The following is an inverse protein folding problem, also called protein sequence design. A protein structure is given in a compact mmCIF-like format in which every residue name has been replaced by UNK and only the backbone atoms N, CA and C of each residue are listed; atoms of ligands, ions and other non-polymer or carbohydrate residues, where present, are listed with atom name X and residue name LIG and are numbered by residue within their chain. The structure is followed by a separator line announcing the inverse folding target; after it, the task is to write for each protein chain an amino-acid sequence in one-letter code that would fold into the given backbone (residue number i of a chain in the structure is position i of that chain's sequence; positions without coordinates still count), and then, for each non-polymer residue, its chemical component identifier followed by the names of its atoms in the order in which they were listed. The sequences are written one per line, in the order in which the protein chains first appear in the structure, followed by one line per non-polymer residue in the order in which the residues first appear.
data_IF_106124886224
#
_entry.id   IF_106124886224
#
_cell.length_a   1.000
_cell.length_b   1.000
_cell.length_c   1.000
_cell.angle_alpha   90.00
_cell.angle_beta   90.00
_cell.angle_gamma   90.00
#
_symmetry.space_group_name_H-M   'P 1'
#
loop_
_entity.id
_entity.type
_entity.pdbx_description
1 polymer ?
#
# COMPACT_ATOMS: atom_id res chain seq x y z
N UNK A 1 6.10 7.11 37.81
CA UNK A 1 6.79 5.36 37.50
C UNK A 1 6.99 5.51 35.99
N UNK A 2 7.93 6.08 35.56
CA UNK A 2 8.59 6.40 34.18
C UNK A 2 8.94 5.13 33.32
N UNK A 3 8.04 5.09 32.19
CA UNK A 3 8.11 4.17 31.24
C UNK A 3 9.03 4.75 30.18
N UNK A 4 10.13 4.75 30.20
CA UNK A 4 10.54 5.39 28.49
C UNK A 4 10.67 4.38 27.34
N UNK A 5 9.79 4.83 26.76
CA UNK A 5 10.18 3.69 25.39
C UNK A 5 11.13 4.27 24.56
N UNK A 6 12.01 3.59 24.03
CA UNK A 6 13.28 3.69 23.38
C UNK A 6 12.50 4.42 21.84
N UNK A 7 12.16 5.50 21.65
CA UNK A 7 12.31 6.17 20.10
C UNK A 7 13.94 5.86 19.83
N UNK A 8 13.47 4.71 18.24
CA UNK A 8 14.69 4.51 17.68
C UNK A 8 14.75 5.61 16.63
N UNK A 9 15.77 6.33 16.97
CA UNK A 9 16.36 7.60 16.03
C UNK A 9 16.83 6.97 14.42
N UNK A 10 15.72 6.70 13.58
CA UNK A 10 16.60 5.98 11.80
C UNK A 10 16.89 7.23 11.76
N UNK A 11 18.26 7.77 11.34
CA UNK A 11 18.94 8.86 10.87
C UNK A 11 18.77 8.38 9.01
N UNK A 12 17.40 8.84 8.71
CA UNK A 12 17.35 9.07 7.33
C UNK A 12 17.85 10.49 6.99
N UNK A 13 18.94 10.75 6.27
CA UNK A 13 19.64 12.10 6.25
C UNK A 13 20.05 13.05 6.93
N UNK A 14 21.29 13.40 7.06
CA UNK A 14 21.87 14.62 8.15
C UNK A 14 21.42 16.19 7.57
N UNK A 15 20.31 16.18 8.13
CA UNK A 15 19.57 17.19 7.84
C UNK A 15 19.29 17.83 9.90
N UNK A 16 19.93 18.84 9.90
CA UNK A 16 20.59 19.36 10.97
C UNK A 16 19.23 20.23 11.69
N UNK A 17 18.57 20.52 11.07
CA UNK A 17 17.80 20.97 11.58
C UNK A 17 15.96 20.48 11.76
N UNK A 18 15.70 19.76 11.46
CA UNK A 18 14.72 18.89 11.40
C UNK A 18 13.69 18.48 12.77
N UNK A 19 12.78 19.01 13.32
CA UNK A 19 11.97 18.58 14.26
C UNK A 19 10.70 18.12 13.86
N UNK A 20 10.67 16.96 14.61
CA UNK A 20 9.30 16.06 14.36
C UNK A 20 8.14 17.63 15.09
N UNK A 21 7.40 17.72 14.55
CA UNK A 21 6.23 18.30 15.05
C UNK A 21 5.55 17.24 15.62
N UNK A 22 4.68 17.54 16.67
CA UNK A 22 3.69 16.69 17.09
C UNK A 22 1.99 17.22 16.56
N UNK A 23 1.44 16.52 15.97
CA UNK A 23 0.25 16.57 15.91
C UNK A 23 -0.69 16.57 17.31
N UNK A 24 -1.81 17.58 16.96
CA UNK A 24 -2.82 16.79 18.39
C UNK A 24 -3.74 16.29 18.32
N UNK A 25 -3.80 15.74 16.62
CA UNK A 25 -4.59 14.71 16.10
C UNK A 25 -4.09 13.31 16.18
N UNK A 26 -4.03 12.46 17.10
CA UNK A 26 -3.38 11.59 16.44
C UNK A 26 -3.61 9.83 15.62
N UNK A 27 -3.43 9.19 15.99
CA UNK A 27 -3.99 7.19 14.93
C UNK A 27 -5.20 7.13 15.57
N UNK A 28 -5.13 6.93 16.70
CA UNK A 28 -6.51 6.51 17.13
C UNK A 28 -7.38 7.31 17.00
N UNK A 29 -7.63 8.60 16.97
CA UNK A 29 -8.82 10.12 16.75
C UNK A 29 -9.12 9.64 15.62
N UNK A 30 -7.88 9.37 14.18
CA UNK A 30 -8.21 9.48 13.07
C UNK A 30 -8.89 7.68 12.49
N UNK A 31 -8.68 6.61 13.60
CA UNK A 31 -9.26 5.50 13.27
C UNK A 31 -10.84 5.68 13.54
N UNK A 32 -10.90 5.91 15.16
CA UNK A 32 -12.55 6.34 15.36
C UNK A 32 -13.26 7.30 14.77
N UNK A 33 -12.77 8.20 14.12
CA UNK A 33 -13.61 9.12 13.68
C UNK A 33 -13.89 8.42 12.11
N UNK A 34 -13.37 7.77 11.44
CA UNK A 34 -13.79 7.21 9.97
C UNK A 34 -14.03 5.65 10.28
N UNK A 35 -13.94 5.47 11.34
CA UNK A 35 -14.55 3.41 11.89
C UNK A 35 -13.88 2.46 11.15
N UNK A 36 -12.56 3.20 10.96
CA UNK A 36 -11.94 1.98 10.43
C UNK A 36 -10.31 2.03 10.58
N UNK A 37 -9.19 1.17 10.92
CA UNK A 37 -8.30 1.25 10.64
C UNK A 37 -7.24 1.21 9.12
N UNK A 38 -6.06 2.47 9.37
CA UNK A 38 -5.36 2.78 8.54
C UNK A 38 -4.22 1.51 8.21
N UNK A 39 -4.70 0.94 6.93
CA UNK A 39 -3.64 0.05 6.46
C UNK A 39 -3.04 0.15 4.63
N UNK A 40 -1.76 -0.42 4.71
CA UNK A 40 -1.21 -0.47 3.10
C UNK A 40 -1.42 -1.83 2.82
N UNK A 41 -2.47 -1.45 1.26
CA UNK A 41 -2.47 -3.05 0.82
C UNK A 41 -1.38 -2.62 -0.61
N UNK A 42 -0.57 -3.72 -0.32
CA UNK A 42 0.68 -3.82 -1.43
C UNK A 42 0.33 -4.77 -2.03
N UNK A 43 -0.28 -4.20 -3.26
CA UNK A 43 -0.51 -5.23 -4.61
C UNK A 43 1.06 -5.44 -5.63
N UNK A 44 1.69 -6.68 -5.36
CA UNK A 44 2.79 -6.78 -6.09
C UNK A 44 2.45 -7.94 -7.30
N UNK A 45 3.62 -7.91 -8.31
CA UNK A 45 3.64 -8.95 -9.58
C UNK A 45 3.69 -8.35 -10.93
N UNK A 46 3.94 -9.34 -12.05
CA UNK A 46 4.34 -8.65 -12.91
C UNK A 46 3.60 -7.57 -13.89
N UNK A 47 3.68 -7.42 -14.84
CA UNK A 47 3.38 -5.56 -15.96
C UNK A 47 2.39 -6.68 -16.25
N UNK A 48 0.93 -6.19 -16.25
CA UNK A 48 0.37 -7.36 -17.34
C UNK A 48 -0.46 -7.90 -16.32
N UNK A 49 -0.41 -8.33 -15.07
CA UNK A 49 -0.52 -9.22 -14.41
C UNK A 49 -2.27 -9.01 -13.28
N UNK A 50 -2.58 -7.24 -13.98
CA UNK A 50 -4.01 -6.99 -13.43
C UNK A 50 -3.34 -6.19 -12.67
N UNK A 51 -2.88 -5.69 -11.23
CA UNK A 51 -1.86 -4.78 -10.68
C UNK A 51 -3.52 -3.78 -10.35
N UNK A 52 -3.07 -2.83 -11.27
CA UNK A 52 -4.11 -1.43 -11.35
C UNK A 52 -5.34 -1.97 -11.39
N UNK A 53 -6.11 -2.52 -12.41
CA UNK A 53 -7.19 -3.35 -12.44
C UNK A 53 -8.27 -3.72 -10.76
N UNK A 54 -6.68 -4.52 -10.32
CA UNK A 54 -7.69 -4.97 -8.76
C UNK A 54 -7.50 -4.13 -7.98
N UNK A 55 -6.79 -3.11 -8.17
CA UNK A 55 -6.65 -1.71 -7.10
C UNK A 55 -7.48 -0.74 -6.97
N UNK A 56 -7.97 -0.56 -8.40
CA UNK A 56 -9.27 0.60 -8.91
C UNK A 56 -10.70 -0.15 -8.66
N UNK A 57 -10.68 -1.83 -8.51
CA UNK A 57 -12.53 -2.50 -8.38
C UNK A 57 -11.74 -2.68 -6.88
N UNK A 58 -10.85 -2.54 -5.97
CA UNK A 58 -10.78 -2.61 -4.55
C UNK A 58 -11.50 -1.44 -3.78
N UNK A 59 -10.87 -0.45 -4.69
CA UNK A 59 -11.06 1.07 -4.11
C UNK A 59 -12.63 1.45 -4.21
N UNK A 60 -12.93 1.28 -5.27
CA UNK A 60 -14.17 0.96 -5.84
C UNK A 60 -15.42 0.13 -4.59
N UNK A 61 -14.98 -0.94 -4.38
CA UNK A 61 -15.60 -1.99 -3.27
C UNK A 61 -15.63 -1.03 -2.10
N UNK A 62 -14.16 -0.34 -1.75
CA UNK A 62 -14.26 -0.08 -0.34
C UNK A 62 -15.08 1.04 -0.08
N UNK A 63 -15.14 1.92 -0.92
CA UNK A 63 -16.22 3.49 -1.18
C UNK A 63 -17.48 3.03 -1.40
N UNK A 64 -17.59 1.86 -1.85
CA UNK A 64 -19.14 1.68 -1.60
C UNK A 64 -19.93 0.94 -0.80
N UNK A 65 -18.91 0.60 0.16
CA UNK A 65 -18.99 0.21 1.69
C UNK A 65 -18.90 0.96 3.10
N UNK A 66 -18.62 2.48 2.04
CA UNK A 66 -18.29 3.55 3.07
C UNK A 66 -16.75 3.63 3.47
N UNK A 67 -15.93 2.96 3.12
CA UNK A 67 -14.31 3.38 3.80
C UNK A 67 -13.67 4.44 2.97
N UNK A 68 -12.86 4.68 3.48
CA UNK A 68 -12.18 5.96 2.73
C UNK A 68 -10.81 4.88 2.30
N UNK A 69 -10.78 4.54 1.09
CA UNK A 69 -9.23 4.57 0.61
C UNK A 69 -8.65 5.10 -0.71
N UNK A 70 -7.28 4.88 -0.78
CA UNK A 70 -6.90 5.93 -1.70
C UNK A 70 -5.72 5.11 -2.85
N UNK A 71 -5.74 5.18 -3.94
CA UNK A 71 -4.57 4.21 -4.81
C UNK A 71 -3.49 4.84 -5.11
N UNK A 72 -2.14 4.19 -4.67
CA UNK A 72 -0.85 4.83 -5.31
C UNK A 72 -0.55 4.03 -6.03
N UNK A 73 -0.45 4.67 -7.45
CA UNK A 73 -0.50 4.00 -8.72
C UNK A 73 1.00 4.27 -9.64
N UNK A 74 2.15 3.62 -9.62
CA UNK A 74 2.90 3.93 -9.91
C UNK A 74 3.37 4.59 -11.63
N UNK A 75 2.32 4.39 -12.08
CA UNK A 75 2.22 4.73 -13.46
C UNK A 75 1.80 6.01 -13.65
N UNK A 76 0.84 6.62 -12.50
CA UNK A 76 -0.03 7.98 -12.06
C UNK A 76 1.30 8.73 -11.51
N UNK A 77 2.15 7.98 -10.60
CA UNK A 77 3.09 9.10 -9.85
C UNK A 77 4.32 9.76 -10.67
N UNK A 78 4.33 8.83 -11.76
CA UNK A 78 5.66 9.37 -12.58
C UNK A 78 4.93 10.47 -13.25
N UNK A 79 3.84 10.92 -13.33
CA UNK A 79 3.60 11.97 -13.99
C UNK A 79 3.43 13.13 -13.03
N UNK A 80 3.69 13.01 -11.63
CA UNK A 80 4.11 14.11 -10.68
C UNK A 80 5.41 13.69 -9.86
N UNK A 81 4.65 13.07 -8.93
CA UNK A 81 6.05 12.56 -7.48
C UNK A 81 7.04 12.46 -8.18
N UNK A 82 6.71 11.58 -9.08
CA UNK A 82 8.14 11.02 -9.69
C UNK A 82 8.93 10.54 -10.84
N UNK A 83 8.46 12.16 -11.33
CA UNK A 83 8.82 12.53 -12.55
C UNK A 83 10.12 12.31 -13.20
N UNK A 84 10.81 12.45 -12.00
CA UNK A 84 12.23 12.92 -11.91
C UNK A 84 13.38 11.22 -12.03
N UNK A 85 11.59 10.04 -12.16
CA UNK A 85 12.80 8.66 -11.93
C UNK A 85 12.38 8.30 -13.09
N UNK A 86 13.78 7.69 -13.98
CA UNK A 86 13.56 6.78 -15.04
C UNK A 86 12.84 5.30 -14.96
N UNK A 87 13.19 4.56 -15.76
CA UNK A 87 13.27 3.00 -15.83
C UNK A 87 14.58 2.54 -15.10
N UNK A 88 15.34 2.92 -14.90
CA UNK A 88 16.96 2.55 -14.48
C UNK A 88 16.44 1.62 -13.20
N UNK A 89 17.36 0.58 -12.73
CA UNK A 89 17.08 -0.07 -11.73
C UNK A 89 16.91 0.32 -10.19
N UNK A 90 18.22 1.56 -10.29
CA UNK A 90 18.08 2.59 -9.18
C UNK A 90 17.08 3.40 -9.19
N UNK A 91 16.67 3.88 -9.61
CA UNK A 91 15.23 4.80 -9.58
C UNK A 91 14.02 3.68 -9.77
N UNK A 92 13.95 2.68 -10.29
CA UNK A 92 12.73 1.64 -9.59
C UNK A 92 12.65 1.13 -8.22
N UNK A 93 14.29 0.82 -7.62
CA UNK A 93 14.23 0.87 -5.88
C UNK A 93 14.07 2.48 -5.31
N UNK A 94 14.26 3.81 -5.73
CA UNK A 94 13.60 4.60 -5.23
C UNK A 94 12.44 5.19 -5.50
N UNK A 95 11.60 4.46 -6.63
CA UNK A 95 10.16 4.84 -6.98
C UNK A 95 9.50 3.76 -5.80
N UNK A 96 9.93 2.22 -5.55
CA UNK A 96 9.52 1.45 -4.28
C UNK A 96 9.35 1.96 -3.09
N UNK A 97 10.68 2.76 -3.12
CA UNK A 97 10.93 3.75 -1.87
C UNK A 97 10.33 4.33 -1.57
N UNK A 98 9.82 5.29 -2.07
CA UNK A 98 8.68 6.41 -2.01
C UNK A 98 7.05 5.82 -2.62
N UNK A 99 7.03 4.76 -3.08
CA UNK A 99 5.77 3.78 -3.18
C UNK A 99 5.32 2.51 -3.67
N UNK A 100 6.74 2.05 -4.09
CA UNK A 100 6.09 0.36 -4.27
C UNK A 100 5.84 -0.45 -5.41
N UNK A 101 6.66 0.22 -6.93
CA UNK A 101 6.08 -0.44 -7.86
C UNK A 101 7.44 -0.86 -8.47
N UNK A 102 7.67 -2.38 -8.93
CA UNK A 102 8.40 -3.16 -9.71
C UNK A 102 8.16 -3.30 -10.88
N UNK A 103 9.22 -3.39 -11.99
CA UNK A 103 9.75 -4.44 -13.63
C UNK A 103 8.98 -4.21 -14.36
N UNK A 104 9.96 -3.98 -15.64
CA UNK A 104 10.22 -4.49 -17.08
C UNK A 104 11.90 -5.32 -16.87
N UNK A 105 12.82 -5.06 -16.58
CA UNK A 105 14.47 -4.92 -16.96
C UNK A 105 14.70 -5.90 -15.69
N UNK A 106 14.45 -6.06 -14.34
CA UNK A 106 14.98 -6.56 -13.11
C UNK A 106 14.33 -7.59 -12.69
N UNK A 107 14.71 -8.82 -12.61
CA UNK A 107 14.37 -9.87 -11.64
C UNK A 107 13.25 -9.94 -10.84
N UNK A 108 11.76 -10.03 -10.99
CA UNK A 108 10.78 -10.21 -10.11
C UNK A 108 11.03 -11.19 -8.95
N UNK A 109 11.36 -10.45 -8.08
CA UNK A 109 11.26 -11.70 -6.67
C UNK A 109 9.99 -11.73 -6.04
N UNK A 110 9.49 -12.94 -6.10
CA UNK A 110 7.70 -13.03 -5.31
C UNK A 110 8.24 -12.87 -4.17
N UNK A 111 7.29 -12.54 -3.55
CA UNK A 111 7.62 -12.40 -1.89
C UNK A 111 7.28 -13.86 -1.27
N UNK A 112 7.55 -14.46 -0.07
CA UNK A 112 7.76 -15.93 0.26
C UNK A 112 6.88 -15.66 1.02
N UNK A 113 6.05 -14.87 2.16
CA UNK A 113 5.08 -14.82 2.68
C UNK A 113 4.14 -13.91 2.31
N UNK A 114 3.08 -13.84 0.87
CA UNK A 114 2.28 -12.97 1.46
C UNK A 114 0.88 -13.36 2.10
N UNK A 115 0.37 -11.85 2.66
CA UNK A 115 -1.10 -12.68 3.57
C UNK A 115 -2.34 -12.67 2.67
N UNK A 116 -2.30 -12.25 1.47
CA UNK A 116 -3.25 -12.46 0.21
C UNK A 116 -2.60 -13.14 -0.91
N UNK A 117 -2.60 -14.71 -1.63
CA UNK A 117 -2.05 -14.57 -2.87
C UNK A 117 -3.72 -14.85 -3.43
N UNK A 118 -3.80 -13.81 -4.58
CA UNK A 118 -4.61 -13.97 -5.77
C UNK A 118 -4.31 -15.44 -6.84
N UNK A 119 -5.02 -16.34 -6.52
CA UNK A 119 -5.09 -18.01 -7.16
C UNK A 119 -6.00 -18.11 -8.22
N UNK A 120 -5.57 -18.53 -9.72
CA UNK A 120 -5.95 -18.80 -10.97
C UNK A 120 -7.09 -20.44 -10.07
N UNK A 121 -8.26 -19.45 -10.30
CA UNK A 121 -9.55 -21.25 -10.01
C UNK A 121 -9.49 -21.75 -11.35
N UNK A 122 -9.36 -23.01 -11.21
CA UNK A 122 -9.28 -23.82 -12.71
C UNK A 122 -8.64 -23.28 -13.82
N UNK A 123 -7.98 -22.46 -13.88
CA UNK A 123 -6.46 -22.43 -14.71
C UNK A 123 -7.46 -20.93 -14.99
N UNK A 124 -8.43 -20.21 -14.61
CA UNK A 124 -8.89 -19.34 -15.18
C UNK A 124 -8.84 -17.79 -14.34
N UNK A 125 -8.11 -16.44 -14.04
CA UNK A 125 -8.45 -15.23 -13.56
C UNK A 125 -9.65 -15.08 -12.78
N UNK A 126 -10.13 -15.09 -12.06
CA UNK A 126 -11.09 -14.63 -11.61
C UNK A 126 -11.31 -13.15 -11.64
N UNK A 127 -12.84 -12.82 -12.09
CA UNK A 127 -13.21 -11.45 -12.05
C UNK A 127 -12.81 -10.38 -11.00
N UNK A 128 -12.48 -9.16 -11.52
CA UNK A 128 -11.72 -8.39 -10.67
C UNK A 128 -12.46 -7.98 -9.77
N UNK A 129 -14.06 -7.90 -10.03
CA UNK A 129 -15.03 -7.97 -9.01
C UNK A 129 -14.39 -9.45 -7.55
N UNK A 130 -14.48 -10.37 -8.01
CA UNK A 130 -14.34 -11.80 -7.09
C UNK A 130 -12.77 -11.75 -6.82
N UNK A 131 -11.77 -10.84 -6.87
CA UNK A 131 -10.15 -11.16 -6.48
C UNK A 131 -10.48 -9.58 -5.35
N UNK A 132 -10.79 -8.72 -5.76
CA UNK A 132 -11.18 -7.81 -4.58
C UNK A 132 -11.91 -7.77 -3.66
N UNK A 133 -13.23 -8.66 -3.87
CA UNK A 133 -13.87 -9.22 -3.12
C UNK A 133 -13.35 -9.68 -1.60
N UNK A 134 -12.12 -11.34 -1.98
CA UNK A 134 -10.92 -11.62 -1.16
C UNK A 134 -10.73 -10.71 -0.22
N UNK A 135 -9.81 -9.54 -0.95
CA UNK A 135 -8.77 -8.88 -0.15
C UNK A 135 -9.70 -8.07 0.70
N UNK A 136 -10.90 -7.92 0.57
CA UNK A 136 -11.97 -7.34 1.48
C UNK A 136 -12.35 -8.09 2.51
N UNK A 137 -13.17 -9.45 1.95
CA UNK A 137 -13.34 -10.53 3.13
C UNK A 137 -11.58 -10.05 3.90
N UNK A 138 -10.17 -10.21 3.98
CA UNK A 138 -9.28 -10.36 4.45
C UNK A 138 -9.34 -8.99 5.65
N UNK A 139 -9.88 -7.65 5.09
CA UNK A 139 -9.57 -6.76 5.76
C UNK A 139 -10.70 -6.85 7.05
N UNK A 140 -11.75 -7.64 6.56
CA UNK A 140 -13.38 -7.92 7.60
C UNK A 140 -12.77 -8.31 8.79
N UNK A 141 -12.18 -9.48 8.68
CA UNK A 141 -11.89 -10.92 9.32
C UNK A 141 -10.41 -10.59 9.87
N UNK A 142 -9.62 -9.31 9.58
CA UNK A 142 -8.75 -8.74 10.71
C UNK A 142 -9.08 -7.52 11.44
N UNK A 143 -10.15 -7.32 10.98
CA UNK A 143 -10.58 -6.43 11.75
C UNK A 143 -10.24 -4.79 11.61
N UNK A 144 -10.07 -4.79 10.23
CA UNK A 144 -9.26 -3.08 9.50
C UNK A 144 -10.45 -2.21 9.25
N UNK A 145 -11.74 -2.90 8.76
CA UNK A 145 -12.66 -2.02 9.03
C UNK A 145 -13.70 -1.90 9.42
N UNK A 146 -14.00 -2.09 10.43
CA UNK A 146 -14.11 -1.43 12.10
C UNK A 146 -13.21 -0.96 12.72
N UNK A 147 -13.55 0.32 13.83
CA UNK A 147 -12.59 0.83 14.71
C UNK A 147 -13.15 0.27 15.74
#
# INVERSE_FOLDING_TARGET
MQVMENLVRTTVGMSTNIVWHECSIGKLERQNLLMQKGCVIWITGFSGSGKSTLASMLNRQLHCRGHVSYVLDGDNLRHGLNKDLSFKAEDRAENICRVGFTGIDDPYEPPMDCEIVIQLKDGKYQTPKAMAEQVVTYLEENGYLKA
#
